data_IF_953977540525
#
_entry.id   IF_953977540525
#
_cell.length_a   1.000
_cell.length_b   1.000
_cell.length_c   1.000
_cell.angle_alpha   90.00
_cell.angle_beta   90.00
_cell.angle_gamma   90.00
#
_symmetry.space_group_name_H-M   'P 1'
#
loop_
_entity.id
_entity.type
_entity.pdbx_description
1 polymer ?
#
# COMPACT_ATOMS: atom_id res chain seq x y z
N UNK A 1 -2.40 3.74 2.22
CA UNK A 1 -2.78 2.00 3.08
C UNK A 1 -2.62 2.72 4.65
N UNK A 2 -3.15 1.62 5.13
CA UNK A 2 -2.80 1.08 6.72
C UNK A 2 -1.19 -0.46 6.52
N UNK A 3 -0.78 -0.48 6.99
CA UNK A 3 0.10 -1.45 7.11
C UNK A 3 -0.41 -2.67 6.91
N UNK A 4 -0.27 -3.31 6.17
CA UNK A 4 -1.03 -5.02 5.68
C UNK A 4 0.28 -6.22 5.72
N UNK A 5 0.61 -7.10 5.43
CA UNK A 5 1.30 -8.65 4.90
C UNK A 5 2.40 -7.70 4.82
N UNK A 6 3.65 -8.13 5.88
CA UNK A 6 4.90 -7.41 5.69
C UNK A 6 5.53 -7.97 4.30
N UNK A 7 6.31 -7.08 3.77
CA UNK A 7 6.89 -7.31 2.51
C UNK A 7 8.12 -8.87 2.63
N UNK A 8 9.18 -8.86 4.05
CA UNK A 8 9.70 -9.95 4.07
C UNK A 8 8.59 -11.28 3.87
N UNK A 9 7.26 -11.02 4.37
CA UNK A 9 6.69 -12.09 4.26
C UNK A 9 6.14 -12.79 2.79
N UNK A 10 5.75 -11.53 2.02
CA UNK A 10 5.60 -11.79 0.47
C UNK A 10 6.38 -12.22 -0.26
N UNK A 11 7.27 -11.89 -0.03
CA UNK A 11 9.08 -11.96 -0.47
C UNK A 11 9.07 -13.95 -0.67
N UNK A 12 8.98 -14.18 1.18
CA UNK A 12 8.82 -15.47 1.29
C UNK A 12 7.80 -16.43 0.61
N UNK A 13 6.68 -15.97 0.26
CA UNK A 13 5.58 -16.74 -0.37
C UNK A 13 5.68 -16.47 -2.16
N UNK A 14 6.17 -16.11 -2.70
CA UNK A 14 6.20 -15.56 -4.05
C UNK A 14 7.54 -16.59 -4.21
N UNK A 15 9.01 -16.52 -3.28
CA UNK A 15 9.87 -17.39 -3.55
C UNK A 15 9.57 -19.10 -3.35
N UNK A 16 8.55 -19.53 -2.75
CA UNK A 16 8.31 -20.83 -2.37
C UNK A 16 7.19 -21.01 -3.76
N UNK A 17 6.33 -20.27 -4.04
CA UNK A 17 5.13 -20.51 -5.18
C UNK A 17 6.55 -21.14 -6.23
N UNK A 18 7.44 -20.18 -6.20
CA UNK A 18 8.62 -20.60 -7.78
C UNK A 18 9.19 -21.87 -7.45
N UNK A 19 9.33 -22.37 -6.13
CA UNK A 19 10.12 -23.35 -5.87
C UNK A 19 8.87 -24.51 -5.90
N UNK A 20 7.56 -24.18 -6.19
CA UNK A 20 6.74 -25.70 -6.30
C UNK A 20 6.12 -25.67 -5.28
N UNK A 21 6.94 -25.05 -3.60
CA UNK A 21 6.25 -25.32 -2.49
C UNK A 21 4.47 -24.61 -1.98
N UNK A 22 4.16 -24.21 -2.42
CA UNK A 22 3.12 -23.41 -2.22
C UNK A 22 2.18 -23.08 -3.51
N UNK A 23 0.72 -23.65 -3.55
CA UNK A 23 -0.04 -23.68 -4.65
C UNK A 23 -0.65 -21.82 -5.40
N UNK A 24 -0.96 -21.85 -6.42
CA UNK A 24 -1.61 -20.39 -6.89
C UNK A 24 -2.53 -19.92 -6.16
N UNK A 25 -3.55 -20.79 -5.13
CA UNK A 25 -4.60 -19.80 -4.16
C UNK A 25 -3.56 -19.34 -2.86
N UNK A 26 -2.78 -19.87 -2.54
CA UNK A 26 -1.90 -19.29 -1.46
C UNK A 26 -0.88 -17.97 -1.85
N UNK A 27 -0.62 -18.06 -3.13
CA UNK A 27 -0.02 -16.93 -3.72
C UNK A 27 -1.32 -15.68 -3.94
N UNK A 28 -2.21 -15.93 -4.25
CA UNK A 28 -3.00 -14.80 -4.70
C UNK A 28 -3.97 -13.96 -3.29
N UNK A 29 -4.08 -15.08 -2.18
CA UNK A 29 -4.17 -14.73 -0.79
C UNK A 29 -3.41 -13.98 -0.03
N UNK A 30 -2.06 -13.99 -0.62
CA UNK A 30 -0.82 -13.18 0.12
C UNK A 30 -0.85 -11.78 -0.68
N UNK A 31 -1.15 -11.96 -2.00
CA UNK A 31 -1.04 -10.95 -2.90
C UNK A 31 -2.48 -10.41 -2.86
N UNK A 32 -3.33 -10.25 -2.38
CA UNK A 32 -4.78 -9.70 -2.14
C UNK A 32 -4.16 -9.29 -0.56
N UNK A 33 -3.87 -9.96 0.19
CA UNK A 33 -3.62 -9.52 1.77
C UNK A 33 -2.78 -7.94 2.00
N UNK A 34 -1.99 -7.81 0.77
CA UNK A 34 -1.30 -6.62 0.49
C UNK A 34 -2.52 -5.41 0.19
N UNK A 35 -2.76 -5.50 -0.53
CA UNK A 35 -4.30 -4.53 -0.79
C UNK A 35 -5.57 -4.38 0.00
N UNK A 36 -5.07 -4.26 1.40
CA UNK A 36 -6.66 -4.30 1.96
C UNK A 36 -7.07 -2.76 2.30
N UNK A 37 -7.02 -1.90 1.90
CA UNK A 37 -7.55 -0.73 1.98
C UNK A 37 -7.44 0.43 0.43
N UNK A 38 -8.43 1.05 0.47
CA UNK A 38 -8.42 2.16 -0.83
C UNK A 38 -6.93 2.89 0.36
N UNK A 39 -6.41 3.37 -0.71
CA UNK A 39 -5.03 4.85 -0.23
C UNK A 39 -4.02 4.40 -1.48
N UNK A 40 -3.34 5.48 -1.08
CA UNK A 40 -1.68 5.27 -1.57
C UNK A 40 -0.66 3.92 -0.75
N UNK A 41 -0.08 3.23 -1.67
CA UNK A 41 0.89 2.95 -0.58
C UNK A 41 1.12 2.79 0.98
N UNK A 42 1.56 2.20 1.41
CA UNK A 42 2.43 2.52 3.02
C UNK A 42 3.96 2.86 3.45
N UNK A 43 4.65 2.79 2.46
CA UNK A 43 5.73 3.33 1.94
C UNK A 43 6.27 4.30 1.06
N UNK A 44 7.10 4.94 1.26
CA UNK A 44 7.63 6.36 0.72
C UNK A 44 8.25 5.63 -1.17
N UNK A 45 7.14 5.21 -1.93
CA UNK A 45 7.22 4.94 -2.74
C UNK A 45 6.80 6.13 -3.49
N UNK A 46 6.78 5.99 -5.24
CA UNK A 46 6.48 7.12 -6.02
C UNK A 46 5.36 8.18 -5.46
N UNK A 47 4.28 7.45 -5.53
CA UNK A 47 2.64 8.12 -4.61
C UNK A 47 3.17 8.83 -3.44
N UNK A 48 3.84 8.62 -2.49
CA UNK A 48 4.05 8.91 -1.41
C UNK A 48 5.22 10.11 -1.27
N UNK A 49 5.95 10.07 -2.11
CA UNK A 49 7.46 10.77 -2.31
C UNK A 49 7.27 12.12 -3.00
N UNK A 50 6.51 11.71 -4.03
CA UNK A 50 5.76 12.87 -4.99
C UNK A 50 4.82 13.63 -4.11
N UNK A 51 3.73 13.50 -3.01
CA UNK A 51 3.49 13.79 -2.27
C UNK A 51 4.47 15.20 -1.14
N UNK A 52 5.33 14.14 -0.79
CA UNK A 52 6.40 15.12 -0.14
C UNK A 52 7.14 16.30 -1.20
N UNK A 53 7.28 15.94 -2.22
CA UNK A 53 8.10 17.00 -2.92
C UNK A 53 7.37 18.07 -3.57
N UNK A 54 5.65 17.90 -3.94
CA UNK A 54 4.87 18.93 -3.85
C UNK A 54 4.41 19.35 -2.77
N UNK A 55 4.30 19.42 -1.59
CA UNK A 55 4.63 19.95 -0.35
C UNK A 55 5.42 20.75 -0.41
N UNK A 56 7.05 20.24 -0.37
CA UNK A 56 8.13 20.80 -0.35
C UNK A 56 8.30 22.23 -1.21
N UNK A 57 7.69 22.10 -2.37
CA UNK A 57 7.48 23.14 -3.58
C UNK A 57 6.61 23.88 -3.18
N UNK A 58 5.80 23.97 -1.78
CA UNK A 58 4.75 24.87 -2.01
C UNK A 58 3.63 24.90 -2.88
N UNK A 59 3.38 23.47 -3.29
CA UNK A 59 1.85 23.48 -4.22
C UNK A 59 1.06 22.80 -3.38
N UNK A 60 1.40 22.41 -2.04
CA UNK A 60 0.32 21.83 -1.33
C UNK A 60 0.37 22.44 0.56
N UNK A 61 -0.43 22.35 1.18
CA UNK A 61 -1.01 22.94 2.26
C UNK A 61 -0.16 22.50 3.00
N UNK A 62 0.85 22.44 4.52
CA UNK A 62 1.30 22.33 5.14
C UNK A 62 1.23 21.16 6.11
N UNK A 63 1.64 20.42 5.66
CA UNK A 63 0.99 18.36 6.46
C UNK A 63 0.10 17.80 5.49
N UNK A 64 -0.08 18.35 4.58
CA UNK A 64 -0.91 17.46 3.62
C UNK A 64 -0.56 16.29 3.53
N UNK A 65 0.38 15.91 2.87
CA UNK A 65 1.45 14.21 2.35
C UNK A 65 1.12 13.42 3.12
N UNK A 66 0.83 13.53 4.56
CA UNK A 66 0.91 12.47 5.40
C UNK A 66 -0.72 12.27 6.48
N UNK A 67 -1.69 13.46 5.72
CA UNK A 67 -2.85 12.86 6.46
C UNK A 67 -3.48 11.80 5.79
N UNK A 68 -3.53 10.83 6.38
CA UNK A 68 -4.48 9.76 6.15
C UNK A 68 -6.04 10.13 5.62
N UNK A 69 -6.82 9.59 4.58
CA UNK A 69 -8.47 10.00 4.15
C UNK A 69 -9.11 9.19 5.37
N UNK A 70 -9.33 10.21 5.83
CA UNK A 70 -10.42 9.52 6.57
C UNK A 70 -11.94 8.51 5.78
N UNK A 71 -12.00 7.38 6.86
CA UNK A 71 -12.83 6.82 6.43
C UNK A 71 -14.13 7.09 6.27
N UNK A 72 -14.63 6.97 4.80
CA UNK A 72 -15.64 7.68 4.07
C UNK A 72 -16.07 9.03 3.53
N UNK A 73 -15.19 9.15 2.64
CA UNK A 73 -15.86 10.10 1.78
C UNK A 73 -16.88 9.27 0.33
N UNK A 74 -17.31 8.23 0.72
CA UNK A 74 -18.22 7.84 0.21
C UNK A 74 -19.87 8.43 0.58
N UNK A 75 -19.96 9.15 0.31
CA UNK A 75 -20.95 10.34 0.46
C UNK A 75 -22.17 10.14 -1.04
N UNK A 76 -22.05 9.00 -1.26
CA UNK A 76 -23.57 8.43 -2.07
C UNK A 76 -23.70 7.53 -0.94
N UNK A 77 -24.83 7.72 0.21
CA UNK A 77 -25.79 6.99 0.76
C UNK A 77 -26.37 5.86 -0.15
#
# INVERSE_FOLDING_TARGET
MTSGLPNKEKVRIRQLYVEGKVDRQTLLEAEAASYHSVRTCSFYGTANSNQMVIEIMGLHLPGASFVHPAPHYVGVK
#
